data_IF_566244419202
#
_entry.id   IF_566244419202
#
_cell.length_a   1.000
_cell.length_b   1.000
_cell.length_c   1.000
_cell.angle_alpha   90.00
_cell.angle_beta   90.00
_cell.angle_gamma   90.00
#
_symmetry.space_group_name_H-M   'P 1'
#
loop_
_entity.id
_entity.type
_entity.pdbx_description
1 polymer ?
#
# COMPACT_ATOMS: atom_id res chain seq x y z
N UNK A 1 12.16 -0.20 -11.34
CA UNK A 1 12.40 -1.72 -11.11
C UNK A 1 11.01 -2.27 -11.73
N UNK A 2 11.75 -3.68 -12.29
CA UNK A 2 10.47 -4.10 -12.78
C UNK A 2 10.11 -5.22 -11.95
N UNK A 3 8.56 -5.52 -11.60
CA UNK A 3 7.76 -6.14 -11.09
C UNK A 3 8.20 -7.18 -10.87
N UNK A 4 8.34 -8.18 -9.55
CA UNK A 4 9.29 -9.00 -9.61
C UNK A 4 8.08 -10.48 -9.75
N UNK A 5 8.50 -11.35 -10.17
CA UNK A 5 7.64 -12.74 -11.10
C UNK A 5 6.43 -13.08 -10.32
N UNK A 6 6.81 -13.07 -8.56
CA UNK A 6 6.22 -13.47 -7.65
C UNK A 6 4.35 -12.40 -7.54
N UNK A 7 4.80 -11.27 -7.71
CA UNK A 7 3.15 -10.31 -8.12
C UNK A 7 2.57 -10.82 -9.53
N UNK A 8 2.85 -11.03 -10.43
CA UNK A 8 2.98 -11.49 -12.05
C UNK A 8 1.81 -12.72 -11.55
N UNK A 9 2.27 -13.49 -10.84
CA UNK A 9 1.42 -14.59 -10.68
C UNK A 9 0.56 -14.51 -9.58
N UNK A 10 0.68 -13.72 -8.71
CA UNK A 10 -0.74 -12.84 -7.48
C UNK A 10 -1.80 -12.25 -8.69
N UNK A 11 -1.28 -11.96 -9.95
CA UNK A 11 -1.78 -11.28 -10.54
C UNK A 11 -3.23 -11.93 -11.76
N UNK A 12 -2.19 -12.71 -11.83
CA UNK A 12 -2.95 -13.72 -12.76
C UNK A 12 -3.93 -14.42 -12.60
N UNK A 13 -4.16 -15.06 -11.09
CA UNK A 13 -5.27 -15.72 -10.12
C UNK A 13 -6.52 -14.62 -10.19
N UNK A 14 -6.12 -13.72 -10.45
CA UNK A 14 -7.12 -12.50 -10.20
C UNK A 14 -7.56 -11.54 -11.54
N UNK A 15 -6.69 -11.98 -12.85
CA UNK A 15 -7.11 -11.19 -13.58
C UNK A 15 -8.34 -11.12 -14.65
N UNK A 16 -9.03 -12.45 -14.34
CA UNK A 16 -10.43 -12.35 -14.42
C UNK A 16 -11.31 -11.34 -13.37
N UNK A 17 -11.16 -10.68 -12.42
CA UNK A 17 -12.01 -10.53 -11.78
C UNK A 17 -11.52 -9.03 -11.84
N UNK A 18 -10.43 -8.73 -12.16
CA UNK A 18 -9.96 -7.20 -12.65
C UNK A 18 -10.61 -7.02 -14.07
N UNK A 19 -10.75 -7.71 -15.67
CA UNK A 19 -11.21 -7.31 -16.56
C UNK A 19 -12.83 -7.46 -16.02
N UNK A 20 -13.38 -8.47 -15.60
CA UNK A 20 -14.91 -7.92 -15.12
C UNK A 20 -15.28 -6.46 -14.32
N UNK A 21 -14.26 -5.91 -13.03
CA UNK A 21 -14.26 -4.95 -12.70
C UNK A 21 -14.03 -3.86 -13.85
N UNK A 22 -13.60 -3.82 -14.58
CA UNK A 22 -13.13 -2.40 -16.27
C UNK A 22 -14.58 -2.95 -16.95
N UNK A 23 -15.04 -4.34 -17.18
CA UNK A 23 -15.91 -4.02 -18.18
C UNK A 23 -17.27 -3.49 -17.62
N UNK A 24 -17.72 -3.32 -16.37
CA UNK A 24 -18.71 -3.34 -15.42
C UNK A 24 -18.18 -2.01 -15.59
N UNK A 25 -17.46 -1.10 -15.13
CA UNK A 25 -17.06 0.10 -14.75
C UNK A 25 -17.58 0.92 -16.15
N UNK A 26 -16.89 0.16 -17.66
CA UNK A 26 -17.31 0.68 -18.69
C UNK A 26 -18.79 0.41 -19.34
N UNK A 27 -19.35 0.08 -18.84
CA UNK A 27 -20.86 -0.58 -19.16
C UNK A 27 -21.91 0.45 -17.97
N UNK A 28 -21.32 0.59 -16.80
CA UNK A 28 -22.48 0.94 -16.21
C UNK A 28 -21.69 2.13 -15.25
N UNK A 29 -21.23 3.24 -15.41
CA UNK A 29 -20.23 3.95 -14.54
C UNK A 29 -21.40 4.85 -13.47
N UNK A 30 -22.17 4.84 -14.16
CA UNK A 30 -23.12 5.47 -12.98
C UNK A 30 -23.21 4.92 -11.24
N UNK A 31 -23.04 3.20 -11.37
CA UNK A 31 -22.90 2.04 -10.26
C UNK A 31 -21.94 1.99 -9.74
N UNK A 32 -20.79 1.76 -10.80
CA UNK A 32 -19.36 1.95 -10.58
C UNK A 32 -18.49 2.54 -10.65
N UNK A 33 -18.76 3.87 -9.51
CA UNK A 33 -18.22 5.15 -9.31
C UNK A 33 -16.69 4.55 -9.34
N UNK A 34 -15.78 6.15 -9.31
CA UNK A 34 -14.59 6.20 -9.17
C UNK A 34 -14.39 5.27 -7.99
N UNK A 35 -15.16 6.09 -6.53
CA UNK A 35 -14.97 5.69 -5.27
C UNK A 35 -15.31 4.34 -4.76
N UNK A 36 -16.00 3.70 -5.70
CA UNK A 36 -17.08 2.02 -5.61
C UNK A 36 -15.79 1.44 -6.23
N UNK A 37 -15.31 1.26 -7.46
CA UNK A 37 -14.43 0.91 -8.34
C UNK A 37 -12.99 0.81 -7.52
N UNK A 38 -12.75 1.89 -6.46
CA UNK A 38 -11.42 2.00 -6.49
C UNK A 38 -11.83 0.78 -4.98
N UNK A 39 -12.36 0.72 -4.39
CA UNK A 39 -13.28 -0.60 -2.80
C UNK A 39 -12.81 -1.48 -3.43
N UNK A 40 -13.61 -1.87 -4.88
CA UNK A 40 -13.84 -3.71 -5.17
C UNK A 40 -12.01 -4.09 -5.76
N UNK A 41 -11.55 -2.79 -6.69
CA UNK A 41 -9.95 -3.08 -6.60
C UNK A 41 -9.11 -2.99 -5.95
N UNK A 42 -9.46 -2.42 -4.56
CA UNK A 42 -8.81 -3.07 -3.51
C UNK A 42 -8.48 -4.27 -2.72
N UNK A 43 -10.30 -4.83 -3.13
CA UNK A 43 -10.32 -6.18 -2.39
C UNK A 43 -9.83 -7.33 -3.46
N UNK A 44 -9.63 -6.89 -4.29
CA UNK A 44 -9.04 -8.08 -5.74
C UNK A 44 -7.61 -7.73 -5.71
N UNK A 45 -6.75 -6.82 -5.16
CA UNK A 45 -5.73 -6.19 -5.52
C UNK A 45 -4.94 -6.56 -4.41
N UNK A 46 -5.49 -5.87 -3.34
CA UNK A 46 -4.86 -5.38 -2.34
C UNK A 46 -4.59 -5.83 -0.72
N UNK A 47 -4.08 -5.21 0.10
CA UNK A 47 -4.08 -5.29 1.79
C UNK A 47 -3.91 -7.02 2.11
N UNK A 48 -4.10 -7.81 1.76
CA UNK A 48 -4.02 -9.14 2.75
C UNK A 48 -2.65 -10.04 1.63
N UNK A 49 -2.21 -9.33 1.01
CA UNK A 49 -1.02 -10.12 -0.09
C UNK A 49 0.31 -9.61 0.46
N UNK A 50 1.20 -10.51 -0.45
CA UNK A 50 2.18 -10.08 -0.07
C UNK A 50 2.76 -8.81 -0.81
N UNK A 51 2.81 -8.49 -1.88
CA UNK A 51 3.29 -7.41 -2.72
C UNK A 51 1.98 -6.23 -2.54
N UNK A 52 0.91 -6.28 -1.99
CA UNK A 52 -0.14 -5.15 -1.69
C UNK A 52 0.17 -4.42 -0.45
N UNK A 53 -0.36 -2.63 -0.78
CA UNK A 53 0.15 -1.88 -0.06
C UNK A 53 1.66 -2.11 0.90
N UNK A 54 2.62 -2.27 -0.34
CA UNK A 54 4.37 -2.17 -0.02
C UNK A 54 4.85 -1.30 0.54
N UNK A 55 5.39 -1.38 1.75
CA UNK A 55 5.68 -0.12 2.88
C UNK A 55 7.32 0.00 2.54
N UNK A 56 7.31 1.52 2.12
CA UNK A 56 9.15 1.88 1.84
C UNK A 56 9.07 2.92 2.80
N UNK A 57 8.61 3.18 3.97
CA UNK A 57 8.95 4.08 4.42
C UNK A 57 8.02 4.39 6.18
N UNK A 58 8.47 5.00 7.15
CA UNK A 58 7.65 5.58 8.47
C UNK A 58 7.93 7.27 8.29
N UNK A 59 6.48 7.62 8.93
CA UNK A 59 7.35 9.42 9.34
C UNK A 59 8.00 8.83 10.99
N UNK A 60 8.86 10.34 11.48
CA UNK A 60 9.62 10.66 11.87
C UNK A 60 8.18 10.44 13.65
N UNK A 61 7.60 10.90 13.33
CA UNK A 61 6.24 10.56 14.75
C UNK A 61 6.13 9.45 14.45
N UNK A 62 5.49 8.09 13.80
CA UNK A 62 5.32 7.12 13.88
C UNK A 62 6.41 6.22 14.47
N UNK A 63 7.48 6.48 13.88
CA UNK A 63 8.90 5.93 15.03
C UNK A 63 8.98 6.16 16.26
N UNK A 64 8.99 7.67 16.31
CA UNK A 64 8.74 7.79 18.10
C UNK A 64 8.03 6.99 18.41
N UNK A 65 6.55 7.18 17.98
CA UNK A 65 5.02 6.58 19.05
C UNK A 65 5.95 4.89 19.16
N UNK A 66 6.62 4.54 17.79
CA UNK A 66 7.50 3.25 18.65
C UNK A 66 8.11 3.03 19.38
N UNK A 67 9.19 3.76 19.59
CA UNK A 67 10.48 3.87 20.36
C UNK A 67 9.59 4.21 22.09
N UNK A 68 8.67 5.24 21.69
CA UNK A 68 7.86 5.40 23.07
C UNK A 68 7.32 4.62 24.19
N UNK A 69 7.16 3.45 22.90
CA UNK A 69 6.19 1.93 23.60
C UNK A 69 7.08 0.75 23.45
N UNK A 70 8.53 0.79 23.49
CA UNK A 70 9.56 0.06 23.14
C UNK A 70 9.25 -0.74 21.96
N UNK A 71 8.52 -0.49 21.06
CA UNK A 71 8.91 -0.90 19.51
C UNK A 71 7.55 -2.25 19.40
N UNK A 72 6.90 -2.35 20.86
CA UNK A 72 5.71 -2.61 20.77
C UNK A 72 4.48 -2.63 19.96
N UNK A 73 3.56 -3.40 19.05
CA UNK A 73 2.59 -3.11 18.84
C UNK A 73 1.54 -2.51 19.40
N UNK A 74 1.58 -1.95 20.86
CA UNK A 74 0.45 -1.77 20.97
C UNK A 74 0.75 0.10 20.49
N UNK A 75 1.99 0.34 20.46
CA UNK A 75 2.15 1.93 19.71
C UNK A 75 1.26 1.74 18.65
N UNK A 76 0.73 1.20 17.92
CA UNK A 76 -0.43 1.48 16.35
C UNK A 76 -1.42 1.27 16.96
N UNK A 77 -2.61 0.76 17.62
CA UNK A 77 -3.68 0.99 18.44
C UNK A 77 -3.20 2.46 19.12
N UNK A 78 -2.11 2.41 20.09
CA UNK A 78 -2.58 3.77 20.78
C UNK A 78 -2.24 5.58 20.18
N UNK A 79 -1.58 5.14 19.18
CA UNK A 79 -1.58 6.48 18.29
C UNK A 79 -2.27 6.50 17.21
N UNK A 80 -2.79 5.33 16.78
CA UNK A 80 -3.71 5.18 15.23
C UNK A 80 -2.89 5.46 14.13
N UNK A 81 -2.30 4.40 14.19
CA UNK A 81 -1.06 4.16 12.66
C UNK A 81 -2.03 3.81 11.89
N UNK A 82 -1.56 4.16 10.67
CA UNK A 82 -1.88 3.72 9.36
C UNK A 82 -0.92 3.47 8.44
N UNK A 83 -1.27 2.72 7.41
CA UNK A 83 -0.48 2.85 6.07
C UNK A 83 -0.99 4.00 5.39
N UNK A 84 -0.18 4.95 4.62
CA UNK A 84 -0.56 6.19 3.94
C UNK A 84 0.01 6.04 2.68
N UNK A 85 -0.70 6.15 1.49
CA UNK A 85 -0.38 5.82 0.22
C UNK A 85 0.77 6.90 -0.19
N UNK A 86 1.61 6.67 -0.91
CA UNK A 86 2.48 7.89 -1.35
C UNK A 86 1.70 8.36 -3.15
N UNK A 87 1.36 7.37 -3.43
CA UNK A 87 0.20 7.77 -4.64
C UNK A 87 -1.40 7.21 -4.31
N UNK A 88 -2.25 8.45 -4.60
CA UNK A 88 -3.78 8.41 -4.38
C UNK A 88 -3.93 7.24 -4.79
N UNK A 89 -4.47 6.03 -4.19
CA UNK A 89 -5.19 5.10 -4.97
C UNK A 89 -6.16 5.09 -6.00
N UNK A 90 -6.76 6.04 -5.84
CA UNK A 90 -8.25 6.11 -6.90
C UNK A 90 -7.35 6.70 -8.04
N UNK A 91 -6.49 7.66 -8.14
CA UNK A 91 -5.28 7.61 -9.26
C UNK A 91 -5.07 6.46 -9.89
N UNK A 92 -4.68 5.72 -9.27
CA UNK A 92 -3.85 4.43 -9.91
C UNK A 92 -5.34 3.28 -10.73
N UNK A 93 -6.31 3.61 -9.56
CA UNK A 93 -7.48 2.75 -10.46
C UNK A 93 -7.92 3.72 -11.58
N UNK A 94 -8.10 4.76 -11.78
CA UNK A 94 -8.30 5.54 -13.14
C UNK A 94 -7.58 4.94 -14.25
N UNK A 95 -6.13 4.84 -13.50
CA UNK A 95 -5.07 4.30 -14.54
C UNK A 95 -4.74 3.26 -15.13
N UNK A 96 -5.93 2.34 -14.60
CA UNK A 96 -6.19 0.96 -14.62
C UNK A 96 -7.27 0.74 -15.39
N UNK A 97 -8.46 1.29 -15.14
CA UNK A 97 -10.02 1.11 -15.27
C UNK A 97 -10.36 2.25 -16.53
N UNK A 98 -9.62 3.38 -16.85
CA UNK A 98 -10.25 4.41 -17.45
C UNK A 98 -9.94 4.23 -19.21
N UNK A 99 -9.11 3.15 -19.73
CA UNK A 99 -8.51 2.85 -20.36
C UNK A 99 -9.46 1.50 -21.68
N UNK A 100 -9.43 2.17 -22.73
CA UNK A 100 -10.36 1.31 -23.91
C UNK A 100 -9.97 -0.12 -23.84
N UNK A 101 -9.40 -0.53 -23.55
CA UNK A 101 -8.75 -2.24 -23.23
C UNK A 101 -8.62 -1.69 -21.66
N UNK A 102 -8.53 -3.59 -21.02
CA UNK A 102 -8.04 -4.04 -19.67
C UNK A 102 -6.59 -4.40 -20.11
N UNK A 103 -5.48 -3.61 -18.28
CA UNK A 103 -4.07 -3.69 -19.12
C UNK A 103 -4.11 -5.24 -19.22
N UNK A 104 -2.74 -5.61 -19.62
CA UNK A 104 -2.39 -7.03 -19.86
C UNK A 104 -1.92 -6.90 -18.08
N UNK A 105 -1.54 -8.26 -17.86
CA UNK A 105 -0.78 -8.91 -16.53
C UNK A 105 0.25 -8.57 -16.36
N UNK A 106 0.95 -8.15 -17.47
CA UNK A 106 2.83 -7.46 -16.89
C UNK A 106 2.55 -6.09 -16.40
N UNK A 107 1.82 -5.49 -17.60
CA UNK A 107 1.48 -3.76 -17.33
C UNK A 107 0.90 -3.55 -16.23
N UNK A 108 -0.40 -4.44 -15.77
CA UNK A 108 -0.79 -4.21 -14.33
C UNK A 108 -0.27 -4.91 -13.39
N UNK A 109 0.64 -5.89 -13.25
CA UNK A 109 1.80 -6.06 -11.96
C UNK A 109 3.02 -4.39 -12.20
N UNK A 110 3.12 -3.67 -13.09
CA UNK A 110 4.09 -2.88 -13.38
C UNK A 110 3.59 -1.42 -12.53
N UNK A 111 2.11 -1.60 -12.82
CA UNK A 111 1.66 -0.30 -12.32
C UNK A 111 1.69 -0.22 -11.19
N UNK A 112 0.88 -1.37 -10.31
CA UNK A 112 0.87 -1.87 -9.04
C UNK A 112 1.90 -1.76 -7.91
N UNK A 113 3.06 -2.48 -8.41
CA UNK A 113 4.79 -2.59 -8.56
C UNK A 113 5.09 -0.77 -7.82
N UNK A 114 4.77 0.19 -9.08
CA UNK A 114 5.13 1.51 -9.04
C UNK A 114 4.65 2.50 -8.37
N UNK A 115 2.82 2.08 -8.46
CA UNK A 115 2.10 3.13 -7.56
C UNK A 115 1.57 2.69 -6.71
N UNK A 116 1.41 1.39 -5.93
CA UNK A 116 0.90 0.87 -4.45
C UNK A 116 2.06 0.53 -3.23
N UNK A 117 2.90 1.64 -3.11
CA UNK A 117 3.57 2.12 -2.26
C UNK A 117 2.82 2.76 -0.91
N UNK A 118 2.95 2.33 0.33
CA UNK A 118 2.63 3.15 1.39
C UNK A 118 3.79 3.24 2.13
N UNK A 119 3.30 4.45 3.26
CA UNK A 119 4.23 4.56 4.67
C UNK A 119 3.31 4.31 6.28
N UNK A 120 4.47 4.17 6.76
CA UNK A 120 3.97 4.10 8.29
C UNK A 120 3.45 5.35 8.91
N UNK A 121 2.55 6.35 9.08
CA UNK A 121 2.32 7.16 9.32
C UNK A 121 1.55 7.33 11.07
N UNK A 122 1.33 8.18 11.57
CA UNK A 122 0.44 8.27 13.00
C UNK A 122 -1.42 8.84 12.28
N UNK A 123 -2.34 8.90 12.59
CA UNK A 123 -3.57 9.39 12.44
C UNK A 123 -3.49 10.88 12.17
N UNK A 124 -3.99 11.06 10.74
CA UNK A 124 -4.08 12.54 9.78
C UNK A 124 -2.73 12.44 9.19
N UNK A 125 -1.54 12.33 9.55
CA UNK A 125 -0.48 12.33 8.48
C UNK A 125 -0.75 12.06 7.30
N UNK A 126 -1.68 11.10 7.03
CA UNK A 126 -1.87 10.45 5.42
C UNK A 126 -2.31 11.35 4.61
N UNK A 127 -3.03 12.49 5.18
CA UNK A 127 -3.15 13.43 4.15
C UNK A 127 -2.62 14.60 3.66
N UNK A 128 -1.40 14.54 4.49
CA UNK A 128 -0.40 15.47 4.69
C UNK A 128 0.95 14.90 3.64
N UNK A 129 0.81 13.76 3.60
CA UNK A 129 1.94 13.36 2.78
C UNK A 129 1.29 13.34 1.19
N UNK A 130 -0.03 13.65 0.92
CA UNK A 130 -0.60 13.81 -0.33
C UNK A 130 0.07 15.38 -0.88
N UNK A 131 0.27 16.26 0.33
CA UNK A 131 0.50 17.58 0.01
C UNK A 131 2.03 17.96 0.23
N UNK A 132 2.70 16.68 0.27
CA UNK A 132 4.60 17.05 0.97
C UNK A 132 4.66 17.69 1.82
N UNK A 133 3.68 17.98 3.07
CA UNK A 133 3.83 18.59 4.06
C UNK A 133 4.75 17.31 5.03
N UNK A 134 4.80 16.46 5.30
CA UNK A 134 5.52 15.38 5.81
C UNK A 134 6.47 14.83 4.94
N UNK A 135 7.50 14.52 5.33
CA UNK A 135 9.02 13.51 4.74
C UNK A 135 8.52 12.28 5.84
N UNK A 136 9.04 11.19 4.81
CA UNK A 136 9.05 10.16 5.31
C UNK A 136 10.37 9.73 5.60
N UNK A 137 10.94 9.44 6.40
CA UNK A 137 12.37 8.02 6.81
C UNK A 137 12.14 6.66 5.67
N UNK A 138 12.67 6.80 4.51
CA UNK A 138 12.49 5.62 3.64
C UNK A 138 13.84 4.42 3.92
N UNK A 139 12.90 3.32 4.00
CA UNK A 139 13.94 2.49 3.78
C UNK A 139 13.58 0.86 2.75
N UNK A 140 14.53 -0.05 2.77
CA UNK A 140 14.45 -0.84 1.50
C UNK A 140 13.31 -2.18 2.27
N UNK A 141 12.52 -2.65 1.19
CA UNK A 141 11.52 -3.26 1.52
C UNK A 141 10.97 -3.91 0.09
N UNK A 142 12.33 -4.09 -0.78
CA UNK A 142 12.08 -5.09 -1.95
C UNK A 142 11.52 -6.36 -2.15
N UNK A 143 11.36 -7.29 -1.11
CA UNK A 143 11.20 -8.62 -1.29
C UNK A 143 9.99 -8.61 -0.44
N UNK A 144 9.44 -7.35 -0.01
CA UNK A 144 7.75 -6.94 0.68
C UNK A 144 7.64 -8.16 1.71
N UNK A 145 8.99 -8.51 2.34
CA UNK A 145 8.67 -9.28 3.95
C UNK A 145 8.35 -7.97 5.00
N UNK A 146 8.48 -6.86 4.94
CA UNK A 146 8.14 -6.37 6.46
C UNK A 146 6.90 -5.79 5.92
N UNK A 147 6.17 -5.81 7.87
CA UNK A 147 4.77 -5.07 7.44
C UNK A 147 3.84 -5.69 6.81
N UNK A 148 4.26 -6.91 6.34
CA UNK A 148 2.97 -7.37 5.22
C UNK A 148 2.06 -7.38 5.58
N UNK A 149 0.58 -7.00 4.66
CA UNK A 149 -0.52 -6.91 4.79
C UNK A 149 -1.40 -8.17 5.67
N UNK A 150 -2.27 -7.44 7.15
CA UNK A 150 -3.31 -8.06 7.58
C UNK A 150 -4.70 -7.75 7.67
N UNK A 151 -5.29 -7.84 6.97
CA UNK A 151 -6.00 -6.85 6.16
C UNK A 151 -5.90 -5.06 6.08
N UNK A 152 -6.45 -4.60 6.86
CA UNK A 152 -6.07 -2.75 6.87
C UNK A 152 -5.36 -2.54 7.56
N UNK A 153 -4.64 -3.64 8.37
CA UNK A 153 -3.31 -3.48 9.80
C UNK A 153 -2.11 -4.55 8.58
N UNK A 154 -0.82 -4.56 9.30
CA UNK A 154 -0.24 -5.18 9.01
C UNK A 154 0.71 -5.94 9.69
N UNK A 155 1.70 -6.88 9.70
CA UNK A 155 2.39 -7.88 10.60
C UNK A 155 2.87 -7.18 10.92
N UNK A 156 3.62 -7.65 12.32
CA UNK A 156 4.14 -6.69 13.28
C UNK A 156 5.00 -7.78 13.74
N UNK A 157 6.44 -8.41 13.73
CA UNK A 157 7.26 -9.33 14.29
C UNK A 157 8.52 -8.77 14.78
N UNK A 158 9.31 -9.78 14.76
CA UNK A 158 11.06 -9.47 15.27
C UNK A 158 11.49 -8.63 14.19
N UNK A 159 11.67 -8.86 13.00
CA UNK A 159 12.05 -8.29 12.00
C UNK A 159 11.78 -6.89 11.52
N UNK A 160 10.46 -6.59 11.70
CA UNK A 160 9.80 -5.17 11.94
C UNK A 160 10.67 -4.59 12.96
N UNK A 161 10.65 -4.92 14.66
CA UNK A 161 10.94 -4.27 15.44
C UNK A 161 11.96 -4.15 15.01
N UNK A 162 13.42 -5.12 14.41
CA UNK A 162 14.85 -4.78 14.57
C UNK A 162 15.46 -3.32 13.67
N UNK A 163 14.42 -3.39 12.70
CA UNK A 163 14.33 -2.32 11.17
C UNK A 163 14.28 -0.84 12.29
N UNK A 164 12.92 -1.30 13.15
CA UNK A 164 12.47 0.16 13.68
C UNK A 164 13.27 0.40 14.76
N UNK A 165 13.89 -0.39 15.30
CA UNK A 165 15.13 -0.27 16.43
C UNK A 165 16.39 0.50 15.36
N UNK A 166 16.76 0.01 14.56
CA UNK A 166 18.05 0.80 13.79
C UNK A 166 17.42 2.08 13.17
N UNK A 167 16.51 2.10 12.45
CA UNK A 167 16.02 3.07 12.23
C UNK A 167 15.88 4.28 13.12
N UNK A 168 15.23 4.36 14.55
CA UNK A 168 15.34 5.34 15.68
C UNK A 168 16.91 5.71 16.04
N UNK A 169 17.66 4.85 16.39
CA UNK A 169 18.95 5.26 16.51
C UNK A 169 19.53 6.02 15.43
N UNK A 170 19.07 5.86 13.94
CA UNK A 170 19.71 7.01 13.19
C UNK A 170 19.42 8.28 13.02
N UNK A 171 17.61 8.36 13.26
CA UNK A 171 17.11 9.75 12.84
C UNK A 171 16.44 10.11 14.13
N UNK A 172 16.38 9.73 14.97
CA UNK A 172 15.71 10.12 16.60
C UNK A 172 16.98 10.57 17.37
#
# INVERSE_FOLDING_TARGET
MTAPATLHDEIRLRYGLYTALHAARAHDPETFTPGFSNTVLGAILGGRRMHGWRVVGITKAALQAYRDQDFSRQAEKANGMTRGHLHRRIDTTGMVLDGEEPLSVEELAQVLWDRDMTIICVRGENKKLETGEIEAISFENEDCRLFTGKQVGWQFGDAEKTLLRKLADQYL
#
